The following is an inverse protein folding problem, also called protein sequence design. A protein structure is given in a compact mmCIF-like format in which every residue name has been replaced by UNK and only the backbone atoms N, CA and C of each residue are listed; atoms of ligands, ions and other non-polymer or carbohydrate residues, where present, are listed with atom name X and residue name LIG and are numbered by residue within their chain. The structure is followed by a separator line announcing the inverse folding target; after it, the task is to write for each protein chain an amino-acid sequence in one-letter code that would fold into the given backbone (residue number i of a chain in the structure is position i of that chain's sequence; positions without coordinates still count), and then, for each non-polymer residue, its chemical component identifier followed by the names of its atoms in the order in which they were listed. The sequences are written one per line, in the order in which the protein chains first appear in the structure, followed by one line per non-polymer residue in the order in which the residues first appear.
data_IF_470257592044
#
_entry.id   IF_470257592044
#
_cell.length_a   1.000
_cell.length_b   1.000
_cell.length_c   1.000
_cell.angle_alpha   90.00
_cell.angle_beta   90.00
_cell.angle_gamma   90.00
#
_symmetry.space_group_name_H-M   'P 1'
#
loop_
_entity.id
_entity.type
_entity.pdbx_description
1 polymer ?
#
# COMPACT_ATOMS: atom_id res chain seq x y z
N UNK A 1 7.72 11.67 -42.32
CA UNK A 1 7.27 10.61 -41.44
C UNK A 1 5.85 9.79 -42.19
N UNK A 2 6.73 8.35 -42.27
CA UNK A 2 5.65 7.78 -43.12
C UNK A 2 4.73 6.92 -42.66
N UNK A 3 3.33 7.05 -43.40
CA UNK A 3 1.91 6.72 -42.75
C UNK A 3 2.34 5.26 -43.28
N UNK A 4 2.34 4.26 -42.65
CA UNK A 4 2.69 2.85 -43.00
C UNK A 4 1.66 2.22 -42.08
N UNK A 5 0.51 2.13 -43.22
CA UNK A 5 -1.13 1.61 -43.45
C UNK A 5 -0.95 0.36 -43.64
N UNK A 6 -0.90 -0.47 -42.74
CA UNK A 6 -1.01 -2.02 -42.28
C UNK A 6 -1.85 -2.64 -43.60
N UNK A 7 -1.58 -3.35 -44.09
CA UNK A 7 -2.26 -4.10 -45.19
C UNK A 7 -3.75 -5.10 -44.53
N UNK A 8 -4.44 -5.27 -45.13
CA UNK A 8 -5.65 -5.91 -44.44
C UNK A 8 -5.48 -7.53 -44.11
N UNK A 9 -4.61 -8.22 -44.46
CA UNK A 9 -3.99 -9.39 -44.03
C UNK A 9 -3.46 -9.22 -42.38
N UNK A 10 -2.60 -8.41 -42.31
CA UNK A 10 -1.83 -7.76 -41.32
C UNK A 10 -3.00 -7.47 -40.18
N UNK A 11 -4.05 -6.58 -40.39
CA UNK A 11 -4.90 -5.80 -39.92
C UNK A 11 -5.94 -7.41 -39.01
N UNK A 12 -5.86 -7.98 -40.00
CA UNK A 12 -6.51 -9.80 -39.75
C UNK A 12 -5.94 -10.46 -38.37
N UNK A 13 -4.77 -10.28 -39.04
CA UNK A 13 -3.58 -11.33 -37.73
C UNK A 13 -3.54 -10.34 -36.46
N UNK A 14 -3.66 -9.03 -36.11
CA UNK A 14 -3.48 -8.32 -35.75
C UNK A 14 -5.17 -8.28 -34.28
N UNK A 15 -6.27 -8.10 -35.27
CA UNK A 15 -7.49 -8.18 -34.76
C UNK A 15 -7.50 -10.13 -33.89
N UNK A 16 -7.30 -10.91 -35.02
CA UNK A 16 -7.41 -12.19 -34.57
C UNK A 16 -6.39 -12.66 -32.74
N UNK A 17 -4.97 -11.81 -32.81
CA UNK A 17 -3.98 -11.69 -31.64
C UNK A 17 -4.58 -11.33 -30.96
N UNK A 18 -5.18 -10.05 -30.97
CA UNK A 18 -6.48 -9.67 -29.96
C UNK A 18 -7.09 -10.09 -29.38
N UNK A 19 -8.01 -10.96 -29.95
CA UNK A 19 -9.42 -11.78 -29.62
C UNK A 19 -8.80 -12.75 -29.04
N UNK A 20 -7.86 -13.81 -29.18
CA UNK A 20 -7.08 -14.78 -28.62
C UNK A 20 -6.46 -14.63 -27.55
N UNK A 21 -5.44 -13.45 -27.39
CA UNK A 21 -4.98 -13.12 -26.23
C UNK A 21 -6.22 -12.79 -25.17
N UNK A 22 -7.16 -11.57 -25.73
CA UNK A 22 -8.39 -11.44 -24.61
C UNK A 22 -9.03 -12.38 -24.05
N UNK A 23 -9.33 -13.72 -25.03
CA UNK A 23 -9.87 -14.95 -24.55
C UNK A 23 -8.82 -15.59 -23.63
N UNK A 24 -7.47 -15.42 -23.53
CA UNK A 24 -6.67 -16.54 -22.44
C UNK A 24 -6.95 -15.14 -21.40
N UNK A 25 -6.66 -14.14 -21.95
CA UNK A 25 -6.63 -13.05 -20.43
C UNK A 25 -7.77 -13.23 -19.30
N UNK A 26 -8.97 -13.40 -20.42
CA UNK A 26 -10.70 -13.62 -19.24
C UNK A 26 -10.82 -14.80 -18.76
N UNK A 27 -10.25 -16.22 -19.51
CA UNK A 27 -10.20 -17.41 -18.84
C UNK A 27 -9.47 -17.83 -17.37
N UNK A 28 -8.23 -16.77 -17.61
CA UNK A 28 -6.91 -16.93 -16.75
C UNK A 28 -7.88 -16.29 -15.41
N UNK A 29 -8.26 -15.67 -15.87
CA UNK A 29 -9.03 -14.53 -14.91
C UNK A 29 -9.87 -15.21 -13.84
N UNK A 30 -10.85 -15.65 -14.71
CA UNK A 30 -12.16 -16.86 -14.22
C UNK A 30 -11.57 -18.19 -13.27
N UNK A 31 -10.37 -18.80 -14.11
CA UNK A 31 -9.29 -19.59 -12.87
C UNK A 31 -9.18 -18.78 -11.99
N UNK A 32 -8.55 -17.99 -11.71
CA UNK A 32 -7.77 -17.05 -10.81
C UNK A 32 -8.66 -17.38 -9.59
N UNK A 33 -9.81 -16.38 -9.77
CA UNK A 33 -10.95 -15.75 -9.07
C UNK A 33 -11.60 -17.15 -8.30
N UNK A 34 -12.11 -18.47 -9.18
CA UNK A 34 -12.22 -19.66 -8.83
C UNK A 34 -11.00 -20.16 -7.49
N UNK A 35 -9.31 -20.60 -7.88
CA UNK A 35 -8.87 -20.54 -7.02
C UNK A 35 -8.46 -19.99 -5.86
N UNK A 36 -8.64 -18.71 -5.82
CA UNK A 36 -8.66 -17.54 -4.57
C UNK A 36 -9.75 -17.81 -3.53
N UNK A 37 -11.35 -18.25 -4.24
CA UNK A 37 -11.79 -18.47 -3.27
C UNK A 37 -12.18 -19.87 -3.05
N UNK A 38 -11.94 -21.01 -3.66
CA UNK A 38 -11.21 -22.40 -2.87
C UNK A 38 -10.18 -22.43 -1.91
N UNK A 39 -9.22 -20.94 -1.98
CA UNK A 39 -8.10 -20.91 -0.96
C UNK A 39 -8.80 -20.53 0.08
N UNK A 40 -9.81 -19.36 -0.52
CA UNK A 40 -10.03 -18.43 0.88
C UNK A 40 -10.95 -19.29 1.78
N UNK A 41 -11.80 -20.18 1.72
CA UNK A 41 -12.36 -21.52 2.30
C UNK A 41 -11.05 -22.20 2.89
N UNK A 42 -10.18 -23.03 2.17
CA UNK A 42 -9.34 -23.65 2.87
C UNK A 42 -8.23 -22.93 3.94
N UNK A 43 -7.86 -21.55 3.81
CA UNK A 43 -6.98 -20.64 4.48
C UNK A 43 -7.91 -20.46 5.61
N UNK A 44 -9.14 -20.35 5.80
CA UNK A 44 -10.14 -19.32 7.32
C UNK A 44 -9.36 -19.43 8.23
N UNK A 45 -9.34 -21.50 8.58
CA UNK A 45 -8.59 -22.34 10.17
C UNK A 45 -7.54 -20.94 10.35
N UNK A 46 -6.39 -20.92 9.16
CA UNK A 46 -5.50 -20.60 9.35
C UNK A 46 -5.19 -19.01 9.87
N UNK A 47 -6.48 -18.49 9.06
CA UNK A 47 -6.87 -16.72 9.75
C UNK A 47 -7.08 -16.93 11.20
N UNK A 48 -8.11 -17.93 11.76
CA UNK A 48 -8.83 -17.89 13.16
C UNK A 48 -7.75 -18.43 13.93
N UNK A 49 -6.45 -18.90 13.80
CA UNK A 49 -5.45 -19.54 14.26
C UNK A 49 -4.35 -18.53 14.64
N UNK A 50 -4.96 -17.38 14.41
CA UNK A 50 -3.52 -15.93 14.38
C UNK A 50 -3.19 -16.09 13.11
N UNK A 51 -2.33 -16.50 12.06
CA UNK A 51 -1.34 -16.50 11.37
C UNK A 51 -2.10 -14.99 10.69
N UNK A 52 -1.05 -14.18 10.14
CA UNK A 52 -0.55 -12.87 9.74
C UNK A 52 -0.70 -13.00 7.85
N UNK A 53 0.33 -13.83 7.64
CA UNK A 53 0.73 -13.88 6.14
C UNK A 53 1.84 -15.30 5.90
N UNK A 54 1.41 -16.26 4.53
CA UNK A 54 1.83 -17.10 4.01
C UNK A 54 3.00 -16.83 3.27
N UNK A 55 3.80 -17.52 2.48
CA UNK A 55 4.86 -17.73 2.14
C UNK A 55 4.77 -18.75 0.97
N UNK A 56 4.28 -18.19 -0.51
CA UNK A 56 4.51 -19.59 -1.83
C UNK A 56 5.25 -20.06 -1.80
N UNK A 57 5.97 -20.95 -1.94
CA UNK A 57 7.41 -21.59 -2.71
C UNK A 57 6.51 -22.56 -3.31
N UNK A 58 7.90 -22.93 -4.65
CA UNK A 58 7.99 -24.26 -5.47
C UNK A 58 8.34 -25.23 -4.44
N UNK A 59 8.16 -26.48 -5.56
CA UNK A 59 9.22 -27.56 -4.32
C UNK A 59 10.71 -27.91 -4.16
N UNK A 60 11.01 -27.02 -4.86
CA UNK A 60 12.47 -26.79 -4.83
C UNK A 60 12.95 -25.84 -3.64
N UNK A 61 12.00 -25.31 -3.38
CA UNK A 61 11.64 -24.40 -1.67
C UNK A 61 12.01 -22.64 -2.39
N UNK A 62 12.48 -22.65 -3.58
CA UNK A 62 11.83 -21.24 -4.41
C UNK A 62 10.82 -20.32 -4.03
N UNK A 63 10.77 -19.34 -3.35
CA UNK A 63 9.61 -17.97 -2.76
C UNK A 63 9.04 -17.64 -4.06
N UNK A 64 7.44 -17.72 -3.88
CA UNK A 64 6.84 -16.96 -5.22
C UNK A 64 6.04 -16.05 -4.71
N UNK A 65 6.67 -15.71 -3.21
CA UNK A 65 5.41 -14.63 -3.07
C UNK A 65 5.09 -14.82 -1.70
N UNK A 66 4.39 -13.01 -1.24
CA UNK A 66 3.26 -13.71 -0.43
C UNK A 66 2.43 -13.38 -0.09
N UNK A 67 1.11 -14.19 0.41
CA UNK A 67 -0.19 -14.08 1.16
C UNK A 67 -0.34 -13.11 2.18
N UNK A 68 -1.15 -12.34 1.95
CA UNK A 68 -1.44 -11.65 3.51
C UNK A 68 -2.81 -11.55 3.80
N UNK A 69 -2.92 -11.70 5.12
CA UNK A 69 -4.45 -12.25 5.71
C UNK A 69 -5.10 -10.59 5.62
N UNK A 70 -6.35 -9.92 5.12
CA UNK A 70 -6.94 -8.81 6.05
C UNK A 70 -7.55 -9.07 6.83
N UNK A 71 -7.33 -8.17 7.54
CA UNK A 71 -8.17 -7.73 8.93
C UNK A 71 -8.82 -6.90 9.24
N UNK A 72 -9.85 -7.09 9.05
CA UNK A 72 -10.94 -5.67 9.69
C UNK A 72 -10.16 -4.97 10.98
N UNK A 73 -9.72 -4.33 11.28
CA UNK A 73 -9.45 -3.16 12.57
C UNK A 73 -10.93 -3.18 13.74
N UNK A 74 -10.95 -3.66 14.71
CA UNK A 74 -11.96 -3.83 15.24
C UNK A 74 -12.91 -2.20 15.73
N UNK A 75 -14.06 -1.93 15.62
CA UNK A 75 -14.83 -0.99 15.49
C UNK A 75 -15.15 -0.87 17.07
N UNK A 76 -14.61 0.10 17.67
CA UNK A 76 -14.60 0.65 19.07
C UNK A 76 -15.71 1.58 19.36
N UNK A 77 -17.34 1.19 19.91
CA UNK A 77 -18.08 2.02 20.21
C UNK A 77 -18.23 1.99 21.44
N UNK A 78 -17.47 3.21 21.93
CA UNK A 78 -17.55 4.26 23.25
C UNK A 78 -19.15 4.22 24.16
N UNK A 79 -19.30 3.94 25.31
CA UNK A 79 -20.89 4.45 25.59
C UNK A 79 -20.11 5.72 26.45
N UNK A 80 -20.82 6.63 26.09
CA UNK A 80 -20.75 8.03 26.27
C UNK A 80 -21.11 8.49 27.57
N UNK A 81 -21.68 7.60 28.75
CA UNK A 81 -22.24 8.01 29.54
C UNK A 81 -21.39 7.28 30.66
N UNK A 82 -21.02 5.70 30.78
CA UNK A 82 -19.88 4.85 30.98
C UNK A 82 -18.68 5.48 31.62
N UNK A 83 -18.47 6.21 30.23
CA UNK A 83 -16.94 6.28 29.56
C UNK A 83 -16.83 7.71 30.38
N UNK A 84 -17.82 8.64 30.22
CA UNK A 84 -17.72 9.87 31.51
C UNK A 84 -17.81 9.36 32.78
N UNK A 85 -18.51 8.44 33.40
CA UNK A 85 -18.68 8.26 34.73
C UNK A 85 -17.32 7.42 34.96
N UNK A 86 -16.41 6.60 34.44
CA UNK A 86 -15.33 6.05 34.62
C UNK A 86 -14.13 7.21 34.40
N UNK A 87 -13.70 8.00 33.64
CA UNK A 87 -12.83 9.19 33.95
C UNK A 87 -13.22 10.22 34.67
N UNK A 88 -14.36 10.43 35.18
CA UNK A 88 -14.38 10.98 36.62
C UNK A 88 -14.04 10.98 37.95
N UNK A 89 -14.15 9.34 38.05
CA UNK A 89 -13.66 8.79 38.68
C UNK A 89 -12.02 8.48 38.80
N UNK A 90 -11.37 8.53 37.92
CA UNK A 90 -9.56 7.93 37.14
C UNK A 90 -8.81 9.16 36.93
N UNK A 91 -9.37 10.11 36.21
CA UNK A 91 -8.60 11.35 35.77
C UNK A 91 -9.37 12.35 35.59
N UNK A 92 -10.63 13.10 35.96
CA UNK A 92 -11.95 14.15 36.14
C UNK A 92 -10.77 15.03 35.81
N UNK A 93 -9.53 15.30 35.51
CA UNK A 93 -8.74 16.42 34.85
C UNK A 93 -8.73 16.42 32.97
N UNK A 94 -9.14 15.22 32.57
CA UNK A 94 -9.47 15.07 31.17
C UNK A 94 -10.23 15.22 30.56
N UNK A 95 -11.77 15.26 31.36
CA UNK A 95 -13.03 15.74 31.12
C UNK A 95 -12.99 17.38 30.78
N UNK A 96 -13.28 17.65 29.78
CA UNK A 96 -13.32 18.99 29.17
C UNK A 96 -14.99 19.27 29.05
N UNK A 97 -15.11 20.16 30.37
CA UNK A 97 -16.69 21.22 30.35
C UNK A 97 -16.62 22.25 29.73
N UNK A 98 -17.27 21.86 28.81
CA UNK A 98 -17.69 23.20 27.50
C UNK A 98 -18.90 23.57 27.37
N UNK A 99 -18.95 24.85 27.76
CA UNK A 99 -20.22 25.93 27.43
C UNK A 99 -20.54 26.13 25.92
N UNK A 100 -21.53 26.65 25.73
CA UNK A 100 -21.72 27.70 24.51
C UNK A 100 -20.94 28.73 24.48
N UNK A 101 -20.64 28.85 23.22
CA UNK A 101 -19.49 30.37 23.05
C UNK A 101 -20.07 31.62 22.63
N UNK A 102 -21.50 31.22 22.50
CA UNK A 102 -22.50 32.56 22.58
C UNK A 102 -22.77 33.23 23.65
N UNK A 103 -22.64 31.83 24.82
CA UNK A 103 -23.17 31.88 26.21
C UNK A 103 -21.92 32.49 27.24
N UNK A 104 -20.62 31.73 27.11
CA UNK A 104 -19.42 32.02 27.97
C UNK A 104 -18.88 33.80 27.74
N UNK A 105 -19.66 34.69 26.89
CA UNK A 105 -19.21 35.89 26.45
C UNK A 105 -19.84 37.34 27.52
N UNK A 106 -20.37 36.56 28.69
CA UNK A 106 -21.41 36.86 29.85
C UNK A 106 -20.66 36.46 31.39
N UNK A 107 -19.94 37.07 31.71
CA UNK A 107 -19.35 36.28 32.80
C UNK A 107 -20.69 36.51 34.22
N UNK A 108 -21.50 36.55 34.24
CA UNK A 108 -22.32 36.59 34.97
C UNK A 108 -23.78 35.49 34.84
N UNK A 109 -23.28 35.21 33.54
CA UNK A 109 -24.46 33.55 33.09
C UNK A 109 -23.68 32.01 33.55
N UNK A 110 -21.77 32.78 33.76
CA UNK A 110 -21.19 31.67 34.11
C UNK A 110 -21.74 31.27 35.37
N UNK A 111 -21.08 32.15 36.15
CA UNK A 111 -21.60 32.12 37.52
C UNK A 111 -23.15 31.59 38.28
N UNK A 112 -24.08 32.37 37.31
CA UNK A 112 -24.92 31.40 37.52
C UNK A 112 -25.59 30.02 37.16
N UNK A 113 -25.07 29.99 36.07
CA UNK A 113 -25.25 28.17 35.29
C UNK A 113 -24.96 27.53 36.20
N UNK A 114 -23.02 27.42 37.27
CA UNK A 114 -22.51 26.88 37.73
C UNK A 114 -23.05 26.93 39.24
N UNK A 115 -23.84 28.19 39.65
CA UNK A 115 -24.87 27.53 40.98
C UNK A 115 -26.54 26.99 40.78
N UNK A 116 -26.89 26.94 39.74
CA UNK A 116 -28.68 26.86 39.47
C UNK A 116 -28.87 25.60 38.42
N UNK A 117 -27.65 25.11 37.66
CA UNK A 117 -28.11 24.50 36.24
C UNK A 117 -26.69 23.74 35.83
N UNK A 118 -26.19 23.06 37.09
CA UNK A 118 -24.92 22.28 36.32
C UNK A 118 -25.11 21.21 35.02
N UNK A 119 -26.80 20.72 34.98
CA UNK A 119 -26.78 19.90 34.07
C UNK A 119 -26.85 20.64 32.29
N UNK A 120 -26.27 22.01 32.59
CA UNK A 120 -25.89 22.52 30.77
C UNK A 120 -24.66 22.53 30.76
N UNK A 121 -23.90 21.84 31.67
CA UNK A 121 -22.48 21.84 30.99
C UNK A 121 -22.04 20.26 30.32
N UNK A 122 -22.04 20.24 29.06
CA UNK A 122 -21.85 19.33 28.09
C UNK A 122 -20.10 18.17 28.58
N UNK A 123 -20.07 17.94 29.28
CA UNK A 123 -19.08 17.20 29.85
C UNK A 123 -18.66 15.98 28.39
N UNK A 124 -17.42 16.28 28.39
CA UNK A 124 -16.82 15.32 27.20
C UNK A 124 -15.43 15.23 27.57
N UNK A 125 -14.72 13.63 27.30
CA UNK A 125 -13.29 12.84 27.53
C UNK A 125 -12.70 13.56 26.19
N UNK A 126 -11.56 14.15 26.47
CA UNK A 126 -10.44 14.81 25.57
C UNK A 126 -9.94 13.91 24.75
N UNK A 127 -10.33 13.88 23.02
CA UNK A 127 -10.02 13.08 21.81
C UNK A 127 -8.84 12.48 21.97
N UNK A 128 -7.67 13.37 22.53
CA UNK A 128 -6.32 12.58 22.57
C UNK A 128 -6.02 12.10 23.49
N UNK A 129 -6.67 11.96 24.78
CA UNK A 129 -7.07 11.22 25.54
C UNK A 129 -7.45 9.86 25.31
N UNK A 130 -8.64 9.88 24.66
CA UNK A 130 -9.07 8.77 24.21
C UNK A 130 -8.40 7.96 23.45
N UNK A 131 -7.31 8.50 22.76
CA UNK A 131 -6.50 8.07 21.80
C UNK A 131 -5.23 7.31 22.88
N UNK A 132 -5.06 7.68 23.38
CA UNK A 132 -4.09 7.30 24.44
C UNK A 132 -5.00 5.70 25.46
N UNK A 133 -5.80 5.55 25.71
CA UNK A 133 -7.07 5.00 26.28
C UNK A 133 -7.47 3.45 25.43
N UNK A 134 -7.48 3.84 24.08
CA UNK A 134 -6.83 2.78 22.89
C UNK A 134 -6.04 2.15 23.03
N UNK A 135 -5.07 2.13 23.53
CA UNK A 135 -3.59 1.54 23.69
C UNK A 135 -3.71 0.56 24.72
N UNK A 136 -4.61 1.34 25.87
CA UNK A 136 -4.56 0.39 27.08
C UNK A 136 -6.13 -0.46 26.98
N UNK A 137 -6.61 -0.67 26.45
CA UNK A 137 -8.10 -1.13 26.09
C UNK A 137 -7.75 -2.65 26.08
N UNK A 138 -8.60 -3.35 26.51
CA UNK A 138 -8.39 -5.07 26.49
C UNK A 138 -9.39 -5.42 25.46
N UNK A 139 -8.82 -6.85 25.29
CA UNK A 139 -9.43 -7.34 24.21
C UNK A 139 -11.51 -7.89 24.42
N UNK A 140 -12.31 -7.44 25.43
CA UNK A 140 -13.19 -7.24 25.75
C UNK A 140 -13.65 -6.02 26.14
N UNK A 141 -13.03 -4.94 25.94
CA UNK A 141 -13.50 -3.28 26.02
C UNK A 141 -13.15 -2.78 27.27
N UNK A 142 -12.35 -3.14 28.37
CA UNK A 142 -11.95 -3.10 29.89
C UNK A 142 -11.04 -2.14 29.69
N UNK A 143 -11.03 -1.96 30.58
CA UNK A 143 -9.71 -0.63 31.20
C UNK A 143 -9.83 -1.03 32.31
N UNK A 144 -7.87 -1.53 32.97
CA UNK A 144 -8.55 -1.55 34.33
C UNK A 144 -7.93 0.22 34.91
N UNK A 145 -8.80 -0.11 36.28
CA UNK A 145 -9.20 1.08 36.94
C UNK A 145 -7.86 1.65 37.86
N UNK A 146 -7.37 2.69 37.76
CA UNK A 146 -5.74 2.60 37.89
C UNK A 146 -5.64 2.59 40.12
N UNK A 147 -6.54 2.87 40.65
CA UNK A 147 -6.19 3.14 42.15
C UNK A 147 -6.70 1.32 42.38
N UNK A 148 -7.51 0.82 41.99
CA UNK A 148 -7.76 -0.99 42.48
C UNK A 148 -7.75 -1.51 41.70
N UNK A 149 -6.70 -1.61 40.60
CA UNK A 149 -6.75 -3.12 39.46
C UNK A 149 -7.85 -3.50 38.78
N UNK A 150 -9.14 -3.08 39.46
CA UNK A 150 -10.48 -3.67 38.97
C UNK A 150 -10.84 -3.44 37.28
N UNK A 151 -11.39 -4.20 36.62
CA UNK A 151 -11.64 -4.17 35.49
C UNK A 151 -12.89 -3.39 34.77
N UNK A 152 -12.96 -2.59 34.37
CA UNK A 152 -14.47 -1.75 34.32
C UNK A 152 -14.34 -1.78 32.49
N UNK A 153 -15.71 -2.08 31.89
CA UNK A 153 -15.81 -2.16 30.81
C UNK A 153 -16.23 -0.46 30.55
N UNK A 154 -16.03 -0.10 29.56
CA UNK A 154 -15.84 1.12 29.14
C UNK A 154 -16.24 1.39 27.75
N UNK A 155 -16.27 0.41 26.54
CA UNK A 155 -16.69 0.14 25.63
C UNK A 155 -16.78 -1.46 24.66
N UNK A 156 -17.66 -0.99 24.17
CA UNK A 156 -18.24 -2.37 23.09
C UNK A 156 -17.22 -2.65 22.02
N UNK A 157 -16.55 -3.48 22.35
CA UNK A 157 -15.58 -4.13 21.29
C UNK A 157 -15.90 -4.74 20.45
N UNK A 158 -16.45 -5.13 18.72
CA UNK A 158 -17.12 -5.01 17.61
C UNK A 158 -15.72 -5.54 17.01
N UNK A 159 -15.31 -7.30 17.18
CA UNK A 159 -14.68 -7.75 16.58
C UNK A 159 -14.98 -8.42 15.58
N UNK A 160 -14.63 -7.81 14.16
CA UNK A 160 -15.54 -8.01 12.56
C UNK A 160 -14.73 -9.35 12.61
N UNK A 161 -15.96 -10.68 12.07
CA UNK A 161 -15.47 -11.54 11.96
C UNK A 161 -14.91 -12.14 10.53
N UNK A 162 -13.27 -12.48 11.22
CA UNK A 162 -12.84 -12.88 10.02
C UNK A 162 -13.27 -13.30 9.02
N UNK A 163 -13.16 -13.28 7.82
CA UNK A 163 -13.73 -13.30 6.39
C UNK A 163 -13.04 -14.31 5.43
N UNK A 164 -11.30 -14.71 6.07
CA UNK A 164 -10.36 -15.24 5.15
C UNK A 164 -9.98 -14.66 4.09
N UNK A 165 -10.65 -13.21 3.65
CA UNK A 165 -9.93 -12.38 2.58
C UNK A 165 -8.50 -12.25 2.67
N UNK A 166 -7.79 -12.43 1.47
CA UNK A 166 -6.35 -11.85 1.91
C UNK A 166 -5.81 -11.30 0.18
N UNK A 167 -4.65 -10.62 0.37
CA UNK A 167 -4.35 -9.95 -0.60
C UNK A 167 -2.95 -10.78 -1.28
N UNK A 168 -2.12 -10.66 -2.42
CA UNK A 168 -0.97 -11.87 -2.98
C UNK A 168 -0.13 -10.46 -3.41
N UNK A 169 1.12 -10.78 -3.15
CA UNK A 169 2.07 -9.98 -3.63
C UNK A 169 3.21 -10.96 -4.06
N UNK A 170 3.16 -11.05 -5.18
CA UNK A 170 4.12 -11.82 -6.33
C UNK A 170 5.75 -11.66 -5.89
N UNK A 171 6.40 -12.35 -6.25
CA UNK A 171 7.57 -12.17 -5.97
C UNK A 171 8.15 -11.82 -7.68
N UNK A 172 8.20 -10.64 -8.59
CA UNK A 172 8.14 -10.85 -10.21
C UNK A 172 9.56 -11.35 -10.47
N UNK A 173 10.50 -11.34 -9.64
CA UNK A 173 11.72 -11.64 -9.95
C UNK A 173 12.15 -13.24 -10.30
N UNK A 174 10.73 -14.12 -10.13
CA UNK A 174 10.60 -15.61 -10.21
C UNK A 174 9.67 -15.98 -11.01
N UNK A 175 9.05 -14.79 -11.56
CA UNK A 175 7.95 -14.64 -12.52
C UNK A 175 8.09 -15.90 -13.93
N UNK A 176 9.30 -16.10 -14.29
CA UNK A 176 10.02 -17.09 -15.36
C UNK A 176 10.10 -18.50 -14.97
N UNK A 177 10.92 -18.30 -13.29
CA UNK A 177 10.98 -19.74 -12.81
C UNK A 177 9.45 -20.47 -12.41
N UNK A 178 8.24 -19.73 -12.62
CA UNK A 178 7.05 -19.74 -12.11
C UNK A 178 6.25 -20.58 -13.34
N UNK A 179 6.49 -19.53 -14.33
CA UNK A 179 5.87 -20.17 -15.62
C UNK A 179 6.37 -21.47 -16.44
N UNK A 180 7.75 -21.93 -16.09
CA UNK A 180 8.25 -22.76 -16.30
C UNK A 180 8.10 -24.07 -14.97
N UNK A 181 7.65 -23.14 -14.45
CA UNK A 181 7.13 -24.54 -12.92
C UNK A 181 5.63 -25.58 -13.90
N UNK A 182 4.71 -24.35 -13.99
CA UNK A 182 3.97 -24.57 -14.58
C UNK A 182 3.62 -25.45 -15.59
N UNK A 183 4.30 -24.68 -16.80
CA UNK A 183 3.97 -25.67 -18.16
C UNK A 183 5.27 -27.03 -17.99
N UNK A 184 5.66 -27.29 -17.09
CA UNK A 184 6.82 -28.79 -16.93
C UNK A 184 5.76 -29.57 -16.18
N UNK A 185 4.44 -29.03 -15.44
CA UNK A 185 4.35 -29.64 -14.87
C UNK A 185 4.17 -29.86 -13.47
N UNK A 186 5.31 -29.52 -13.18
CA UNK A 186 5.77 -29.05 -11.57
C UNK A 186 5.35 -28.58 -10.10
N UNK A 187 4.14 -28.03 -11.03
CA UNK A 187 3.07 -26.86 -10.27
C UNK A 187 1.61 -27.58 -10.80
N UNK A 188 1.11 -28.36 -10.45
CA UNK A 188 -0.49 -28.80 -10.97
C UNK A 188 -1.39 -27.30 -11.21
N UNK A 189 -1.99 -28.10 -12.13
CA UNK A 189 -3.75 -27.15 -12.34
C UNK A 189 -3.58 -26.20 -13.04
N UNK A 190 -2.58 -25.53 -13.13
CA UNK A 190 -2.33 -24.38 -14.13
C UNK A 190 -2.05 -24.28 -15.55
N UNK A 191 -1.33 -25.77 -15.36
CA UNK A 191 -0.34 -26.08 -17.49
C UNK A 191 -1.19 -25.91 -18.49
N UNK A 192 -2.85 -25.97 -18.63
CA UNK A 192 -3.32 -25.55 -19.85
C UNK A 192 -3.57 -24.82 -20.33
N UNK A 193 -3.88 -23.79 -19.59
CA UNK A 193 -4.02 -22.39 -20.23
C UNK A 193 -2.68 -21.46 -20.89
N UNK A 194 -1.11 -21.70 -20.23
CA UNK A 194 -0.04 -21.33 -20.55
C UNK A 194 0.16 -22.04 -21.68
N UNK A 195 -0.24 -22.99 -22.24
CA UNK A 195 -0.15 -23.34 -23.49
C UNK A 195 -0.72 -22.77 -24.56
N UNK A 196 -1.80 -21.64 -24.29
CA UNK A 196 -2.65 -20.58 -25.21
C UNK A 196 -1.89 -19.78 -25.45
N UNK A 197 -1.00 -19.32 -24.65
CA UNK A 197 -0.07 -17.91 -24.93
C UNK A 197 1.01 -18.85 -25.85
N UNK A 198 1.62 -17.99 -26.36
CA UNK A 198 2.61 -18.15 -27.00
C UNK A 198 3.93 -18.43 -26.62
N UNK A 199 4.70 -19.56 -26.65
CA UNK A 199 6.33 -19.80 -26.42
C UNK A 199 7.16 -18.46 -26.68
N UNK A 200 7.29 -17.26 -25.64
CA UNK A 200 8.67 -16.69 -25.24
C UNK A 200 9.75 -17.67 -25.63
N UNK A 201 10.21 -17.87 -26.51
CA UNK A 201 11.30 -18.48 -27.32
C UNK A 201 12.22 -17.28 -26.79
N UNK A 202 13.17 -17.95 -25.76
CA UNK A 202 14.66 -16.64 -25.23
C UNK A 202 15.10 -16.41 -26.59
N UNK A 203 15.22 -15.42 -27.69
CA UNK A 203 15.55 -14.98 -28.87
C UNK A 203 17.07 -14.31 -28.93
N UNK A 204 17.71 -14.73 -28.68
CA UNK A 204 18.96 -14.02 -28.39
C UNK A 204 19.45 -13.04 -28.85
N UNK A 205 18.71 -12.13 -28.90
CA UNK A 205 19.85 -10.72 -29.29
C UNK A 205 20.30 -10.11 -29.98
N UNK A 206 19.77 -9.87 -31.44
CA UNK A 206 19.77 -8.93 -32.06
C UNK A 206 18.64 -7.78 -33.04
N UNK A 207 18.57 -6.94 -32.71
CA UNK A 207 17.55 -6.00 -32.75
C UNK A 207 17.23 -5.45 -34.22
N UNK A 208 15.93 -5.35 -34.19
CA UNK A 208 15.36 -3.34 -34.46
C UNK A 208 13.86 -3.55 -33.81
N UNK A 209 13.15 -2.70 -33.02
CA UNK A 209 12.10 -2.17 -33.33
C UNK A 209 11.86 -1.17 -32.09
N UNK A 210 10.55 -0.08 -32.49
CA UNK A 210 10.40 1.07 -31.89
C UNK A 210 8.57 1.36 -31.63
N UNK A 211 8.03 1.93 -31.10
CA UNK A 211 8.02 1.94 -29.28
C UNK A 211 7.08 0.77 -28.80
N UNK A 212 6.61 0.97 -27.41
CA UNK A 212 6.80 1.59 -26.03
C UNK A 212 6.64 0.36 -25.05
N UNK A 213 6.60 0.42 -23.98
CA UNK A 213 7.93 1.65 -22.95
C UNK A 213 8.40 1.00 -21.62
N UNK A 214 9.22 -0.17 -21.47
CA UNK A 214 9.49 -0.71 -20.18
C UNK A 214 10.61 -0.44 -20.15
N UNK A 215 10.29 1.24 -19.65
CA UNK A 215 11.69 1.81 -19.22
C UNK A 215 12.61 1.72 -17.58
N UNK A 216 13.71 1.19 -17.89
CA UNK A 216 14.02 -0.03 -16.48
C UNK A 216 14.23 0.82 -15.25
N UNK A 217 14.78 0.78 -13.94
CA UNK A 217 15.37 1.66 -13.11
C UNK A 217 16.72 0.97 -13.08
N UNK A 218 17.25 2.16 -12.90
CA UNK A 218 18.75 2.48 -13.24
C UNK A 218 19.55 1.20 -12.48
N UNK A 219 20.56 1.13 -12.97
CA UNK A 219 21.43 -0.23 -12.57
C UNK A 219 22.24 0.68 -11.62
N UNK A 220 23.36 0.00 -10.89
CA UNK A 220 24.37 0.26 -10.10
C UNK A 220 25.50 1.27 -10.96
N UNK A 221 25.73 1.04 -12.57
CA UNK A 221 26.79 1.70 -13.01
C UNK A 221 25.97 3.63 -13.23
N UNK A 222 24.92 2.85 -13.95
CA UNK A 222 24.19 4.61 -14.43
C UNK A 222 24.38 5.48 -12.97
N UNK A 223 24.10 4.92 -11.52
CA UNK A 223 24.06 5.85 -10.44
C UNK A 223 25.04 5.83 -10.08
N UNK A 224 26.59 5.18 -10.55
CA UNK A 224 27.96 5.99 -10.15
C UNK A 224 28.30 6.69 -11.13
N UNK A 225 28.13 6.86 -12.65
CA UNK A 225 27.98 8.14 -13.44
C UNK A 225 27.41 9.47 -13.36
N UNK A 226 26.24 8.96 -13.04
CA UNK A 226 25.66 10.16 -12.28
C UNK A 226 26.11 10.92 -11.36
N UNK A 227 26.54 10.38 -10.02
CA UNK A 227 27.35 10.95 -9.06
C UNK A 227 28.50 11.67 -9.38
N UNK A 228 29.17 11.13 -10.26
CA UNK A 228 30.46 11.76 -10.69
C UNK A 228 30.21 12.75 -11.69
N UNK A 229 29.26 13.10 -12.79
CA UNK A 229 28.82 14.09 -13.26
C UNK A 229 27.97 15.32 -12.55
N UNK A 230 27.44 14.69 -11.24
CA UNK A 230 26.83 15.60 -10.13
C UNK A 230 27.89 16.54 -9.50
N UNK A 231 29.08 15.69 -9.37
CA UNK A 231 30.21 16.33 -8.50
C UNK A 231 31.10 17.25 -9.33
N UNK A 232 31.16 17.30 -11.19
CA UNK A 232 31.55 17.56 -11.53
C UNK A 232 30.87 18.68 -12.32
N UNK A 233 29.60 18.90 -12.04
CA UNK A 233 28.59 20.36 -12.04
C UNK A 233 28.48 21.17 -11.11
N UNK A 234 29.41 20.63 -9.64
CA UNK A 234 29.90 21.30 -8.26
C UNK A 234 28.22 20.65 -7.56
N UNK A 235 27.45 19.94 -7.61
CA UNK A 235 26.40 19.83 -7.06
C UNK A 235 26.70 17.95 -6.08
N UNK A 236 27.38 18.42 -5.51
CA UNK A 236 28.19 17.58 -4.20
C UNK A 236 27.16 17.13 -2.88
N UNK A 237 26.35 17.99 -2.24
CA UNK A 237 26.00 18.06 -1.66
C UNK A 237 24.55 16.96 -2.04
N UNK A 238 24.00 16.23 -1.19
CA UNK A 238 22.60 15.24 -1.38
C UNK A 238 21.67 16.33 -1.50
N UNK A 239 20.89 17.26 -1.40
CA UNK A 239 19.36 17.26 -1.34
C UNK A 239 19.33 18.66 -2.64
N UNK A 240 20.56 19.22 -2.92
CA UNK A 240 21.05 20.24 -4.21
C UNK A 240 20.68 19.65 -4.98
N UNK A 241 21.57 18.31 -5.40
CA UNK A 241 21.47 17.66 -6.68
C UNK A 241 19.93 16.72 -6.43
N UNK A 242 19.22 16.30 -5.60
CA UNK A 242 17.80 15.63 -5.15
C UNK A 242 16.65 17.00 -5.69
N UNK A 243 16.76 18.12 -5.70
CA UNK A 243 16.21 19.37 -6.12
C UNK A 243 16.45 19.55 -7.45
N UNK A 244 18.04 20.00 -8.16
CA UNK A 244 18.14 19.79 -9.56
C UNK A 244 17.35 18.57 -10.01
N UNK A 245 17.63 16.99 -9.96
CA UNK A 245 16.80 16.13 -10.64
C UNK A 245 15.56 16.81 -10.99
N UNK A 246 14.55 16.54 -9.51
CA UNK A 246 13.47 17.13 -9.24
C UNK A 246 13.36 18.34 -10.49
N UNK A 247 13.97 19.41 -10.65
CA UNK A 247 13.62 20.45 -11.87
C UNK A 247 13.60 19.90 -13.06
N UNK A 248 14.67 19.21 -13.54
CA UNK A 248 14.58 18.65 -14.94
C UNK A 248 13.88 17.49 -15.29
N UNK A 249 13.34 16.96 -13.83
CA UNK A 249 11.88 16.22 -14.58
C UNK A 249 10.59 16.57 -13.87
N UNK A 250 10.45 17.94 -13.60
CA UNK A 250 9.50 18.08 -13.51
C UNK A 250 8.65 17.79 -12.23
N UNK A 251 9.29 16.94 -11.51
CA UNK A 251 8.50 16.24 -10.58
C UNK A 251 9.39 15.54 -9.56
N UNK A 252 8.80 15.49 -8.08
CA UNK A 252 9.79 15.49 -6.62
C UNK A 252 10.21 14.31 -7.17
N UNK A 253 11.58 13.89 -6.55
CA UNK A 253 12.32 12.61 -6.63
C UNK A 253 12.63 12.23 -5.01
N UNK A 254 12.40 11.60 -4.56
CA UNK A 254 12.72 10.93 -3.28
C UNK A 254 14.24 10.03 -3.09
N UNK A 255 14.48 9.75 -4.15
CA UNK A 255 15.52 8.73 -4.32
C UNK A 255 16.00 8.85 -5.44
N UNK A 256 17.91 8.90 -5.82
CA UNK A 256 18.18 8.55 -7.35
C UNK A 256 18.19 7.45 -7.64
N UNK A 257 17.73 6.30 -6.78
CA UNK A 257 18.03 4.48 -7.11
C UNK A 257 15.97 4.53 -7.67
N UNK A 258 15.33 5.60 -7.43
CA UNK A 258 13.95 4.98 -8.26
C UNK A 258 13.81 6.12 -9.53
N UNK A 259 15.08 6.46 -10.02
CA UNK A 259 15.08 7.11 -11.37
C UNK A 259 14.98 5.84 -12.79
N UNK A 260 14.50 5.89 -13.49
CA UNK A 260 14.26 5.10 -14.81
C UNK A 260 15.42 5.71 -15.75
N UNK A 261 15.67 4.22 -16.69
CA UNK A 261 16.52 4.81 -17.49
C UNK A 261 16.69 6.25 -18.44
N UNK A 262 15.18 6.53 -18.95
CA UNK A 262 15.00 7.48 -19.66
C UNK A 262 15.38 8.99 -18.73
N UNK A 263 14.37 8.98 -17.38
CA UNK A 263 14.75 9.73 -16.19
C UNK A 263 16.43 10.15 -16.21
N UNK A 264 17.01 9.50 -16.09
CA UNK A 264 18.55 9.37 -15.99
C UNK A 264 19.00 9.83 -16.85
N UNK A 265 18.82 9.56 -18.59
CA UNK A 265 19.26 10.04 -19.71
C UNK A 265 19.04 11.69 -19.86
N UNK A 266 17.73 12.19 -19.25
CA UNK A 266 17.30 13.50 -19.09
C UNK A 266 18.36 14.50 -18.20
N UNK A 267 18.43 13.75 -17.14
CA UNK A 267 19.07 14.15 -16.04
C UNK A 267 20.79 14.43 -16.56
N UNK A 268 21.65 13.46 -17.04
CA UNK A 268 22.82 13.21 -17.52
C UNK A 268 22.94 14.46 -18.67
N UNK A 269 21.96 14.44 -19.69
CA UNK A 269 22.11 15.58 -20.80
C UNK A 269 21.81 17.46 -20.26
N UNK A 270 21.06 17.09 -19.26
CA UNK A 270 21.08 18.62 -18.57
C UNK A 270 22.36 18.80 -18.05
N UNK A 271 22.92 18.22 -17.08
CA UNK A 271 23.55 18.34 -16.74
C UNK A 271 25.16 18.35 -17.68
N UNK A 272 25.15 17.71 -19.40
CA UNK A 272 26.01 18.29 -19.77
C UNK A 272 26.21 19.51 -20.53
N UNK A 273 24.63 19.81 -21.05
CA UNK A 273 23.82 21.24 -20.92
C UNK A 273 24.47 22.52 -19.76
N UNK A 274 24.38 21.89 -19.13
CA UNK A 274 24.85 23.35 -17.56
C UNK A 274 26.38 23.38 -17.70
N UNK A 275 27.50 22.05 -17.76
CA UNK A 275 28.36 22.34 -17.58
C UNK A 275 28.95 22.85 -18.77
N UNK A 276 28.42 22.75 -19.86
CA UNK A 276 29.05 23.60 -21.16
C UNK A 276 28.54 25.13 -21.84
N UNK A 277 27.45 25.43 -20.76
CA UNK A 277 27.23 26.80 -21.00
C UNK A 277 28.07 27.72 -19.51
N UNK A 278 28.93 27.10 -18.83
CA UNK A 278 29.90 27.08 -17.51
C UNK A 278 31.42 27.84 -18.02
N UNK A 279 31.66 27.26 -19.17
CA UNK A 279 32.59 27.59 -19.78
C UNK A 279 32.94 28.88 -21.01
#
# INVERSE_FOLDING_TARGET
MSDQTLRPEQISSAVLDVATTRGVVDEASEHYESARKKARAGLLPYVRAGVKSLTAALPDGTALGTLTFSRPAPRITWDEDALTEFVDETAPTEIDEDIDPAILANPDVVEWILEHHPEALRRSVRPKYVTLLEQDLDHQGCLAHPVTGELVAVATVTVPKVTGQFQWKADHSQRSRLLTAVRSGEVGGGADLLKLLPDQQDEGSEGNDLVTEDDPLIERQHLAELHSRMHQAGLTERDEALAYIGQVLGTTVSSRKELRLSQWQQVVMALEQATATAV
#
